data_IF_708173825077
#
_entry.id   IF_708173825077
#
_cell.length_a   1.000
_cell.length_b   1.000
_cell.length_c   1.000
_cell.angle_alpha   90.00
_cell.angle_beta   90.00
_cell.angle_gamma   90.00
#
_symmetry.space_group_name_H-M   'P 1'
#
loop_
_entity.id
_entity.type
_entity.pdbx_description
1 polymer ?
#
# COMPACT_ATOMS: atom_id res chain seq x y z
N UNK A 1 -8.75 -31.90 -7.70
CA UNK A 1 -9.93 -32.19 -8.12
C UNK A 1 -10.41 -32.66 -9.16
N UNK A 2 -11.35 -33.03 -10.05
CA UNK A 2 -10.89 -33.72 -11.27
C UNK A 2 -12.75 -33.57 -11.73
N UNK A 3 -12.99 -33.00 -13.17
CA UNK A 3 -14.32 -32.76 -13.99
C UNK A 3 -14.43 -34.59 -14.32
N UNK A 4 -15.78 -34.84 -14.06
CA UNK A 4 -15.87 -35.68 -14.69
C UNK A 4 -16.10 -36.35 -15.97
N UNK A 5 -16.47 -35.11 -16.86
CA UNK A 5 -16.55 -34.70 -18.46
C UNK A 5 -14.94 -33.94 -18.58
N UNK A 6 -14.89 -33.89 -19.83
CA UNK A 6 -13.62 -33.53 -20.47
C UNK A 6 -14.24 -31.91 -20.27
N UNK A 7 -12.85 -30.81 -19.82
CA UNK A 7 -13.04 -29.62 -20.01
C UNK A 7 -12.51 -28.83 -20.79
N UNK A 8 -11.79 -29.01 -22.08
CA UNK A 8 -11.01 -28.61 -22.49
C UNK A 8 -11.46 -27.22 -23.62
N UNK A 9 -10.30 -26.66 -23.51
CA UNK A 9 -11.01 -25.06 -24.49
C UNK A 9 -10.78 -25.65 -26.30
N UNK A 10 -11.73 -24.93 -27.07
CA UNK A 10 -11.35 -25.00 -28.29
C UNK A 10 -9.94 -24.77 -29.04
N UNK A 11 -9.66 -26.02 -29.84
CA UNK A 11 -8.26 -25.87 -29.76
C UNK A 11 -8.18 -25.36 -31.73
N UNK A 12 -6.61 -24.52 -31.94
CA UNK A 12 -6.49 -23.84 -32.92
C UNK A 12 -7.18 -22.52 -33.21
N UNK A 13 -7.60 -22.04 -31.63
CA UNK A 13 -8.44 -20.18 -31.32
C UNK A 13 -7.03 -19.34 -30.68
N UNK A 14 -7.00 -18.13 -30.84
CA UNK A 14 -6.05 -16.99 -30.25
C UNK A 14 -5.85 -17.52 -28.69
N UNK A 15 -4.67 -17.46 -28.18
CA UNK A 15 -4.37 -17.53 -26.52
C UNK A 15 -4.29 -16.30 -26.18
N UNK A 16 -4.57 -15.50 -25.38
CA UNK A 16 -4.08 -14.72 -24.93
C UNK A 16 -3.45 -14.87 -23.50
N UNK A 17 -2.38 -14.80 -23.03
CA UNK A 17 -1.69 -15.32 -21.73
C UNK A 17 -1.67 -14.11 -20.52
N UNK A 18 -1.95 -13.87 -19.55
CA UNK A 18 -2.06 -12.81 -18.77
C UNK A 18 -1.25 -13.66 -17.23
N UNK A 19 -0.21 -12.47 -16.97
CA UNK A 19 0.42 -12.89 -16.06
C UNK A 19 0.66 -11.68 -14.65
N UNK A 20 -0.60 -12.29 -13.67
CA UNK A 20 -1.06 -11.28 -12.79
C UNK A 20 0.08 -12.03 -10.98
N UNK A 21 0.54 -11.12 -10.22
CA UNK A 21 1.02 -11.27 -9.53
C UNK A 21 0.20 -10.46 -8.48
N UNK A 22 -0.51 -11.39 -7.24
CA UNK A 22 -1.08 -10.67 -6.03
C UNK A 22 -0.37 -10.10 -5.31
N UNK A 23 -0.45 -9.04 -4.85
CA UNK A 23 0.50 -8.57 -4.15
C UNK A 23 -0.31 -7.06 -3.22
N UNK A 24 0.54 -6.85 -1.86
CA UNK A 24 -0.20 -6.14 -1.74
C UNK A 24 0.69 -5.66 -0.30
N UNK A 25 0.48 -4.43 0.53
CA UNK A 25 0.95 -3.70 2.15
C UNK A 25 -0.05 -4.14 3.25
N UNK A 26 0.31 -5.19 4.01
CA UNK A 26 -0.50 -5.22 4.86
C UNK A 26 -0.53 -3.79 5.75
N UNK A 27 0.55 -2.85 5.98
CA UNK A 27 0.49 -1.93 7.00
C UNK A 27 -0.47 -0.91 6.70
N UNK A 28 -0.29 -0.78 5.24
CA UNK A 28 -1.19 0.39 4.96
C UNK A 28 -2.76 -0.07 4.04
N UNK A 29 -2.62 -1.93 4.40
CA UNK A 29 -3.98 -2.12 3.30
C UNK A 29 -5.08 -1.70 2.32
N UNK A 30 -3.10 -1.78 1.58
CA UNK A 30 -3.37 -1.93 0.08
C UNK A 30 -3.24 -3.00 -0.46
N UNK A 31 -4.29 -3.43 -1.83
CA UNK A 31 -4.26 -4.84 -2.04
C UNK A 31 -4.07 -4.95 -3.76
N UNK A 32 -3.06 -5.47 -4.35
CA UNK A 32 -3.04 -4.89 -5.75
C UNK A 32 -2.64 -6.18 -6.86
N UNK A 33 -2.68 -5.99 -8.02
CA UNK A 33 -2.42 -7.13 -9.13
C UNK A 33 -1.71 -6.27 -9.97
N UNK A 34 -0.10 -6.91 -10.07
CA UNK A 34 0.51 -6.20 -10.24
C UNK A 34 1.23 -4.97 -10.11
N UNK A 35 0.99 -4.90 -8.88
CA UNK A 35 1.46 -3.60 -8.37
C UNK A 35 0.66 -2.20 -8.13
N UNK A 36 -0.69 -2.82 -8.80
CA UNK A 36 -1.57 -1.60 -8.99
C UNK A 36 -2.43 -1.95 -8.97
N UNK A 37 -3.81 -0.85 -8.03
CA UNK A 37 -5.32 -1.61 -7.76
C UNK A 37 -5.73 -0.90 -9.24
N UNK A 38 -6.92 -1.25 -9.07
CA UNK A 38 -7.94 -1.09 -9.81
C UNK A 38 -7.99 -0.14 -10.91
N UNK A 39 -8.17 1.37 -9.72
CA UNK A 39 -8.35 2.52 -10.37
C UNK A 39 -7.26 3.34 -11.20
N UNK A 40 -6.10 2.36 -11.09
CA UNK A 40 -4.51 2.87 -11.91
C UNK A 40 -4.27 1.89 -13.24
N UNK A 41 -5.50 0.92 -13.64
CA UNK A 41 -5.14 0.05 -14.69
C UNK A 41 -6.72 0.51 -15.47
N UNK A 42 -5.80 0.35 -16.83
CA UNK A 42 -7.13 -0.18 -17.96
C UNK A 42 -7.48 -1.10 -17.68
N UNK A 43 -8.71 -1.42 -18.38
CA UNK A 43 -9.23 -2.61 -18.82
C UNK A 43 -8.69 -3.33 -19.60
N UNK A 44 -9.05 -4.78 -19.41
CA UNK A 44 -8.42 -6.15 -20.05
C UNK A 44 -9.49 -6.59 -21.44
N UNK A 45 -8.95 -5.74 -22.50
CA UNK A 45 -9.34 -5.93 -23.43
C UNK A 45 -9.18 -7.09 -24.43
N UNK A 46 -10.30 -8.66 -24.09
CA UNK A 46 -10.56 -9.55 -25.06
C UNK A 46 -11.93 -9.55 -25.94
N UNK A 47 -11.13 -10.74 -26.77
CA UNK A 47 -12.01 -10.75 -28.29
C UNK A 47 -13.17 -11.98 -28.25
N UNK A 48 -13.93 -11.96 -28.48
CA UNK A 48 -14.87 -13.33 -28.86
C UNK A 48 -14.47 -14.53 -29.11
N UNK A 49 -14.25 -15.38 -29.13
CA UNK A 49 -13.37 -16.97 -29.30
C UNK A 49 -12.39 -16.95 -28.98
N UNK A 50 -11.70 -16.12 -28.20
CA UNK A 50 -10.36 -16.13 -28.13
C UNK A 50 -10.21 -17.30 -26.42
N UNK A 51 -9.37 -17.92 -26.46
CA UNK A 51 -8.76 -18.19 -25.68
C UNK A 51 -8.31 -17.68 -24.63
N UNK A 52 -8.61 -17.19 -23.37
CA UNK A 52 -7.88 -16.86 -22.43
C UNK A 52 -7.06 -17.41 -21.12
N UNK A 53 -5.89 -17.40 -20.98
CA UNK A 53 -4.82 -17.68 -20.10
C UNK A 53 -4.91 -17.17 -18.71
N UNK A 54 -5.14 -17.63 -17.60
CA UNK A 54 -4.32 -16.30 -16.85
C UNK A 54 -3.31 -17.43 -15.58
N UNK A 55 -2.03 -16.52 -15.73
CA UNK A 55 -1.31 -17.28 -14.44
C UNK A 55 -1.02 -16.67 -13.20
N UNK A 56 -1.56 -17.07 -12.02
CA UNK A 56 -2.18 -16.13 -10.93
C UNK A 56 -1.25 -16.86 -9.81
N UNK A 57 -0.02 -15.75 -9.89
CA UNK A 57 1.28 -16.02 -8.74
C UNK A 57 1.19 -15.21 -7.60
N UNK A 58 0.81 -15.42 -6.40
CA UNK A 58 0.31 -15.10 -4.92
C UNK A 58 1.57 -14.49 -4.00
N UNK A 59 2.36 -13.38 -4.47
CA UNK A 59 3.55 -13.15 -3.68
C UNK A 59 2.90 -12.78 -2.18
N UNK A 60 2.26 -13.13 -1.49
CA UNK A 60 1.74 -12.42 -0.54
C UNK A 60 1.70 -13.53 0.60
N UNK A 61 1.42 -13.29 1.82
CA UNK A 61 1.53 -14.12 3.02
C UNK A 61 0.07 -14.70 3.84
N UNK A 62 -1.01 -13.95 2.83
CA UNK A 62 -2.27 -13.89 3.18
C UNK A 62 -2.52 -14.82 1.54
N UNK A 63 -4.17 -15.62 1.80
CA UNK A 63 -4.61 -16.07 0.49
C UNK A 63 -5.90 -15.57 -0.03
N UNK A 64 -6.25 -15.53 -1.59
CA UNK A 64 -6.59 -14.44 -2.25
C UNK A 64 -7.66 -16.05 -3.18
N UNK A 65 -8.65 -15.68 -2.35
CA UNK A 65 -9.87 -16.23 -3.43
C UNK A 65 -10.15 -15.39 -4.72
N UNK A 66 -9.95 -15.67 -5.85
CA UNK A 66 -9.77 -14.90 -6.76
C UNK A 66 -11.25 -15.40 -7.95
N UNK A 67 -11.72 -14.45 -8.14
CA UNK A 67 -13.31 -14.74 -8.57
C UNK A 67 -13.81 -13.64 -10.04
N UNK A 68 -13.95 -14.12 -11.29
CA UNK A 68 -14.46 -14.17 -12.46
C UNK A 68 -15.66 -13.73 -12.43
N UNK A 69 -16.73 -12.83 -12.54
CA UNK A 69 -17.84 -12.63 -12.88
C UNK A 69 -18.35 -13.29 -14.69
N UNK A 70 -19.26 -13.66 -14.93
CA UNK A 70 -19.98 -13.97 -15.95
C UNK A 70 -18.93 -15.17 -16.58
N UNK A 71 -18.47 -16.19 -15.73
CA UNK A 71 -17.07 -17.05 -16.62
C UNK A 71 -17.00 -18.07 -15.68
N UNK A 72 -17.49 -19.37 -15.68
CA UNK A 72 -17.02 -20.34 -16.00
C UNK A 72 -15.41 -20.31 -16.28
N UNK A 73 -13.97 -20.45 -15.25
CA UNK A 73 -12.76 -21.04 -16.07
C UNK A 73 -12.50 -22.72 -15.46
N UNK A 74 -11.46 -23.20 -16.32
CA UNK A 74 -11.04 -24.48 -15.71
C UNK A 74 -9.74 -24.19 -15.34
N UNK A 75 -9.36 -24.69 -14.25
CA UNK A 75 -7.96 -24.59 -12.96
C UNK A 75 -7.52 -25.65 -14.02
N UNK A 76 -6.72 -25.55 -14.00
CA UNK A 76 -5.44 -26.38 -14.79
C UNK A 76 -4.66 -27.10 -13.66
N UNK A 77 -4.85 -28.75 -13.59
CA UNK A 77 -3.90 -29.29 -12.60
C UNK A 77 -3.68 -30.36 -13.48
N UNK A 78 -3.46 -31.39 -12.53
CA UNK A 78 -2.55 -32.50 -12.95
C UNK A 78 -3.46 -33.50 -13.76
N UNK A 79 -4.89 -33.21 -14.07
CA UNK A 79 -5.63 -33.92 -14.69
C UNK A 79 -6.11 -33.51 -16.15
N UNK A 80 -5.20 -32.46 -16.68
CA UNK A 80 -5.06 -32.66 -17.72
C UNK A 80 -6.78 -32.07 -18.32
N UNK A 81 -7.01 -32.85 -19.10
CA UNK A 81 -8.30 -32.36 -20.22
C UNK A 81 -9.63 -32.62 -18.98
N UNK A 82 -9.40 -33.40 -18.28
CA UNK A 82 -10.58 -33.51 -16.85
C UNK A 82 -10.18 -32.38 -15.51
N UNK A 83 -9.30 -31.33 -15.84
CA UNK A 83 -9.41 -30.38 -15.14
C UNK A 83 -10.46 -29.31 -15.00
N UNK A 84 -11.26 -29.48 -13.21
CA UNK A 84 -12.63 -28.73 -13.03
C UNK A 84 -12.50 -27.38 -13.34
N UNK A 85 -13.98 -27.40 -13.73
CA UNK A 85 -14.55 -26.27 -14.13
C UNK A 85 -15.11 -25.45 -12.64
N UNK A 86 -14.36 -24.15 -12.45
CA UNK A 86 -14.63 -23.60 -11.34
C UNK A 86 -15.10 -21.82 -11.61
N UNK A 87 -15.76 -20.83 -10.97
CA UNK A 87 -15.66 -19.68 -10.87
C UNK A 87 -14.99 -18.68 -10.09
N UNK A 88 -14.12 -19.67 -8.67
CA UNK A 88 -13.49 -18.84 -8.15
C UNK A 88 -12.72 -20.07 -7.67
N UNK A 89 -11.39 -19.51 -7.75
CA UNK A 89 -9.78 -20.10 -7.28
C UNK A 89 -9.52 -19.14 -5.95
N UNK A 90 -8.64 -20.28 -4.97
CA UNK A 90 -8.30 -19.93 -3.75
C UNK A 90 -6.52 -19.88 -4.11
N UNK A 91 -5.80 -18.75 -4.25
CA UNK A 91 -4.47 -18.78 -4.45
C UNK A 91 -3.98 -18.34 -2.92
N UNK A 92 -3.84 -19.95 -2.72
CA UNK A 92 -2.74 -19.94 -1.47
C UNK A 92 -1.29 -19.32 -1.29
N UNK A 93 -0.97 -18.84 -0.38
CA UNK A 93 0.15 -17.65 0.10
C UNK A 93 1.78 -18.10 -0.86
N UNK A 94 2.27 -17.56 -1.30
CA UNK A 94 3.55 -17.83 -1.75
C UNK A 94 3.17 -19.33 -2.96
N UNK A 95 2.14 -19.40 -3.88
CA UNK A 95 1.08 -20.38 -4.67
C UNK A 95 1.05 -19.64 -6.34
N UNK A 96 1.40 -20.85 -7.24
CA UNK A 96 1.14 -20.21 -8.57
C UNK A 96 0.02 -20.84 -8.86
N UNK A 97 -1.08 -20.42 -9.56
CA UNK A 97 -2.27 -21.19 -10.29
C UNK A 97 -2.59 -20.71 -11.31
N UNK A 98 -3.01 -21.57 -12.12
CA UNK A 98 -3.07 -21.32 -13.79
C UNK A 98 -4.96 -21.68 -14.39
N UNK A 99 -5.71 -20.71 -14.48
CA UNK A 99 -6.53 -20.66 -15.24
C UNK A 99 -7.30 -20.30 -16.34
N UNK A 100 -8.00 -20.70 -17.42
CA UNK A 100 -8.19 -21.02 -18.47
C UNK A 100 -10.02 -20.62 -18.80
N UNK A 101 -10.28 -20.02 -19.69
CA UNK A 101 -11.55 -20.14 -20.22
C UNK A 101 -11.55 -19.40 -21.59
N UNK A 102 -12.59 -19.73 -22.12
CA UNK A 102 -12.99 -19.19 -23.57
C UNK A 102 -14.10 -17.93 -23.56
N UNK A 103 -13.56 -16.88 -24.50
CA UNK A 103 -14.15 -15.68 -24.46
C UNK A 103 -15.75 -16.10 -25.32
N UNK A 104 -16.86 -16.94 -24.80
CA UNK A 104 -17.68 -17.15 -25.69
C UNK A 104 -18.82 -15.31 -26.19
N UNK A 105 -19.35 -15.75 -26.86
CA UNK A 105 -20.88 -14.97 -27.75
C UNK A 105 -21.20 -14.32 -26.22
N UNK A 106 -21.88 -15.47 -25.84
CA UNK A 106 -22.80 -15.48 -24.58
C UNK A 106 -22.55 -14.45 -23.21
N UNK A 107 -21.37 -14.35 -23.24
CA UNK A 107 -20.68 -13.23 -22.14
C UNK A 107 -20.20 -12.37 -22.41
N UNK A 108 -20.14 -11.80 -23.80
CA UNK A 108 -20.13 -10.46 -24.08
C UNK A 108 -20.14 -9.49 -22.88
N UNK A 109 -19.44 -8.29 -22.89
CA UNK A 109 -19.64 -7.22 -21.73
C UNK A 109 -18.33 -6.87 -21.18
N UNK A 110 -18.73 -6.34 -20.17
CA UNK A 110 -17.44 -5.86 -18.96
C UNK A 110 -17.77 -6.86 -17.50
N UNK A 111 -16.55 -7.24 -17.52
CA UNK A 111 -16.70 -8.63 -16.29
C UNK A 111 -15.39 -7.77 -15.45
N UNK A 112 -16.18 -7.71 -13.62
CA UNK A 112 -15.37 -7.70 -12.90
C UNK A 112 -14.43 -9.34 -12.76
N UNK A 113 -13.41 -8.88 -12.35
CA UNK A 113 -11.96 -10.60 -12.01
C UNK A 113 -11.49 -9.63 -10.69
N UNK A 114 -11.79 -10.46 -9.31
CA UNK A 114 -11.59 -9.91 -7.81
C UNK A 114 -11.19 -10.75 -7.00
N UNK A 115 -10.45 -10.32 -5.91
CA UNK A 115 -10.50 -11.18 -4.67
C UNK A 115 -11.90 -11.28 -4.11
N UNK A 116 -12.08 -12.36 -3.56
CA UNK A 116 -13.89 -12.15 -2.73
C UNK A 116 -13.44 -12.21 -1.51
N UNK A 117 -12.10 -12.10 -0.95
CA UNK A 117 -12.23 -11.20 0.44
C UNK A 117 -13.02 -10.22 0.31
N UNK A 118 -13.53 -9.17 0.67
CA UNK A 118 -14.07 -7.92 0.29
C UNK A 118 -12.81 -6.60 0.76
N UNK A 119 -12.56 -6.75 1.96
CA UNK A 119 -11.66 -5.65 2.18
C UNK A 119 -10.58 -5.56 1.03
N UNK A 120 -9.78 -6.72 0.55
CA UNK A 120 -8.96 -6.77 -0.76
C UNK A 120 -9.51 -6.33 -1.92
N UNK A 121 -10.42 -6.85 -2.02
CA UNK A 121 -11.33 -6.34 -3.37
C UNK A 121 -11.59 -4.48 -3.28
N UNK A 122 -12.42 -4.32 -1.76
CA UNK A 122 -12.35 -2.75 -1.79
C UNK A 122 -11.15 -1.97 -1.60
N UNK A 123 -10.00 -2.25 -1.66
CA UNK A 123 -8.54 -1.56 -1.64
C UNK A 123 -7.57 -2.11 -2.32
N UNK A 124 -8.48 -2.29 -3.71
CA UNK A 124 -7.58 -2.48 -4.63
C UNK A 124 -7.59 -3.26 -5.91
N UNK A 125 -7.66 -4.36 -5.37
CA UNK A 125 -7.67 -6.28 -5.72
C UNK A 125 -8.28 -6.87 -7.06
N UNK A 126 -8.95 -6.02 -7.97
CA UNK A 126 -9.43 -6.17 -9.31
C UNK A 126 -8.92 -5.65 -10.56
N UNK A 127 -9.78 -6.50 -11.60
CA UNK A 127 -9.30 -5.61 -13.14
C UNK A 127 -11.05 -6.30 -13.37
N UNK A 128 -10.94 -5.59 -14.71
CA UNK A 128 -12.08 -5.44 -15.23
C UNK A 128 -11.84 -5.80 -16.81
N UNK A 129 -12.28 -7.20 -17.43
CA UNK A 129 -12.46 -8.00 -18.74
C UNK A 129 -13.69 -6.92 -19.84
N UNK A 130 -13.08 -6.78 -20.29
CA UNK A 130 -13.84 -5.78 -21.20
C UNK A 130 -13.62 -6.99 -23.12
N UNK A 131 -14.90 -7.13 -23.37
CA UNK A 131 -15.36 -7.54 -24.89
C UNK A 131 -14.96 -6.56 -25.93
N UNK A 132 -14.10 -6.20 -26.74
CA UNK A 132 -13.79 -5.32 -27.91
C UNK A 132 -15.23 -5.14 -28.61
N UNK A 133 -15.69 -6.14 -28.71
CA UNK A 133 -17.14 -5.59 -29.99
C UNK A 133 -18.12 -6.09 -29.08
N UNK A 134 -18.42 -5.56 -27.80
CA UNK A 134 -20.09 -5.81 -26.94
C UNK A 134 -20.93 -4.89 -27.28
N UNK A 135 -21.92 -4.78 -28.00
CA UNK A 135 -22.94 -3.87 -28.21
C UNK A 135 -23.44 -3.25 -26.89
N UNK A 136 -23.96 -1.78 -26.68
CA UNK A 136 -24.27 -1.42 -25.62
C UNK A 136 -25.19 -1.83 -24.82
N UNK A 137 -24.74 -2.13 -23.36
CA UNK A 137 -25.73 -2.85 -22.84
C UNK A 137 -27.15 -1.70 -22.33
N UNK A 138 -28.05 -2.15 -22.52
CA UNK A 138 -29.45 -1.01 -22.17
C UNK A 138 -29.76 -1.06 -21.01
N UNK A 139 -29.29 -2.24 -19.48
CA UNK A 139 -29.37 -1.59 -19.17
C UNK A 139 -28.03 -0.77 -17.68
N UNK A 140 -27.40 -0.21 -18.76
CA UNK A 140 -26.30 0.29 -18.30
C UNK A 140 -26.24 1.50 -19.42
N UNK A 141 -27.04 2.33 -18.79
CA UNK A 141 -26.80 3.53 -20.17
C UNK A 141 -25.82 4.73 -20.27
N UNK A 142 -25.49 4.24 -19.13
CA UNK A 142 -24.44 5.38 -18.87
C UNK A 142 -22.82 4.91 -18.15
N UNK A 143 -21.86 3.88 -19.64
CA UNK A 143 -21.26 2.99 -19.05
C UNK A 143 -19.84 3.73 -18.62
N UNK A 144 -19.57 4.99 -18.44
CA UNK A 144 -18.42 5.68 -18.63
C UNK A 144 -18.89 6.60 -16.67
N UNK A 145 -19.89 6.63 -16.78
CA UNK A 145 -20.15 7.19 -15.17
C UNK A 145 -20.47 5.87 -14.55
N UNK A 146 -21.15 4.64 -14.49
CA UNK A 146 -20.78 3.65 -13.84
C UNK A 146 -19.00 2.71 -13.50
N UNK A 147 -18.20 2.92 -14.76
CA UNK A 147 -16.74 2.72 -14.29
C UNK A 147 -16.01 3.89 -13.42
N UNK A 148 -16.67 5.24 -13.58
CA UNK A 148 -16.23 6.43 -12.69
C UNK A 148 -15.93 5.90 -10.97
N UNK A 149 -17.48 5.31 -10.88
CA UNK A 149 -17.95 4.86 -9.62
C UNK A 149 -17.71 4.23 -9.19
N UNK A 150 -17.36 2.95 -9.80
CA UNK A 150 -16.59 1.54 -9.36
C UNK A 150 -15.08 2.30 -8.99
N UNK A 151 -14.02 3.05 -10.07
CA UNK A 151 -13.15 3.35 -9.82
C UNK A 151 -13.19 4.25 -8.36
N UNK A 152 -14.08 5.15 -7.95
CA UNK A 152 -14.01 6.20 -6.49
C UNK A 152 -14.04 5.46 -5.46
N UNK A 153 -14.66 4.06 -5.44
CA UNK A 153 -14.30 3.17 -4.53
C UNK A 153 -12.95 2.94 -3.91
N UNK A 154 -12.18 2.75 -5.13
CA UNK A 154 -10.56 2.81 -4.78
C UNK A 154 -10.22 3.84 -4.84
N UNK A 155 -10.47 4.98 -4.84
CA UNK A 155 -10.08 6.14 -4.39
C UNK A 155 -9.91 6.68 -3.17
N UNK A 156 -10.97 5.96 -2.61
CA UNK A 156 -11.65 6.99 -0.91
C UNK A 156 -10.20 7.38 -0.20
N UNK A 157 -10.00 8.34 0.60
CA UNK A 157 -9.47 8.81 1.51
C UNK A 157 -10.20 8.55 2.95
N UNK A 158 -9.22 7.64 3.43
CA UNK A 158 -9.85 7.76 5.14
C UNK A 158 -8.77 8.31 6.10
N UNK A 159 -9.42 8.19 6.91
CA UNK A 159 -8.82 8.97 8.13
C UNK A 159 -8.96 8.37 9.30
N UNK A 160 -7.63 8.10 9.65
CA UNK A 160 -7.39 7.09 10.98
C UNK A 160 -7.02 8.07 11.85
N UNK A 161 -7.12 7.62 13.42
CA UNK A 161 -6.58 8.87 14.31
C UNK A 161 -6.93 7.75 15.37
N UNK A 162 -5.47 7.99 16.05
CA UNK A 162 -5.05 7.13 17.21
C UNK A 162 -4.46 8.38 18.64
N UNK A 163 -5.13 7.91 19.68
CA UNK A 163 -5.23 8.73 20.63
C UNK A 163 -4.97 8.49 21.77
N UNK A 164 -3.64 8.61 22.36
CA UNK A 164 -3.32 8.14 23.78
C UNK A 164 -3.69 9.19 25.06
N UNK A 165 -4.14 8.80 25.91
CA UNK A 165 -4.30 10.02 26.97
C UNK A 165 -3.83 9.23 28.41
N UNK A 166 -2.59 10.30 28.66
CA UNK A 166 -1.97 9.70 29.66
C UNK A 166 -1.88 11.21 30.86
N UNK A 167 -1.94 10.76 32.15
CA UNK A 167 -2.40 11.92 33.30
C UNK A 167 -1.09 12.89 33.39
N UNK A 168 -0.11 13.06 32.67
CA UNK A 168 0.82 13.74 32.36
C UNK A 168 1.02 14.68 30.78
N UNK A 169 0.39 13.50 29.69
CA UNK A 169 0.34 14.15 28.98
C UNK A 169 -0.44 13.32 27.57
N UNK A 170 -0.11 13.42 26.34
CA UNK A 170 -1.22 13.20 25.37
C UNK A 170 -0.35 12.92 24.08
N UNK A 171 0.51 12.07 23.52
CA UNK A 171 0.46 11.28 22.81
C UNK A 171 -0.57 10.68 20.99
N UNK A 172 -0.28 11.24 20.03
CA UNK A 172 -1.43 11.01 19.03
C UNK A 172 -0.64 11.29 17.81
N UNK A 173 -1.22 10.37 16.85
CA UNK A 173 -1.06 10.16 15.77
C UNK A 173 -2.40 10.16 14.56
N UNK A 174 -2.71 10.89 13.46
CA UNK A 174 -3.41 10.68 12.64
C UNK A 174 -2.58 10.40 11.23
N UNK A 175 -3.49 9.46 10.69
CA UNK A 175 -3.47 9.56 8.68
C UNK A 175 -4.44 9.54 8.26
N UNK A 176 -4.67 10.47 7.10
CA UNK A 176 -5.52 10.84 5.85
C UNK A 176 -4.98 10.94 4.91
N UNK A 177 -5.70 9.48 4.12
CA UNK A 177 -4.86 8.81 3.07
C UNK A 177 -5.80 7.56 2.30
N UNK A 178 -5.39 7.90 0.83
CA UNK A 178 -5.90 7.17 -0.16
C UNK A 178 -4.77 5.80 -0.62
N UNK A 179 -5.07 5.41 -2.02
CA UNK A 179 -4.08 4.68 -2.44
C UNK A 179 -2.52 4.66 -2.64
N UNK A 180 -2.38 5.80 -3.00
CA UNK A 180 -0.87 6.55 -2.99
C UNK A 180 -0.27 7.91 -1.58
N UNK A 181 -1.31 8.40 -2.07
CA UNK A 181 -0.86 9.66 -1.32
C UNK A 181 -1.39 9.36 0.04
N UNK A 182 -0.62 9.96 1.07
CA UNK A 182 -1.09 10.39 2.32
C UNK A 182 -0.28 11.52 3.24
N UNK A 183 -1.28 12.17 4.27
CA UNK A 183 -1.05 13.38 5.01
C UNK A 183 -1.01 12.17 6.54
N UNK A 184 0.11 12.82 7.01
CA UNK A 184 0.43 11.87 8.27
C UNK A 184 0.57 13.03 9.39
N UNK A 185 0.11 12.90 10.58
CA UNK A 185 0.52 13.76 11.58
C UNK A 185 0.60 12.80 12.84
N UNK A 186 1.38 13.41 13.98
CA UNK A 186 1.87 12.86 14.97
C UNK A 186 2.12 14.17 15.75
N UNK A 187 1.21 13.96 17.16
CA UNK A 187 1.76 14.90 18.35
C UNK A 187 2.23 14.41 19.70
N UNK A 188 2.51 15.06 20.02
CA UNK A 188 3.19 14.83 21.37
C UNK A 188 3.08 15.91 22.26
N UNK A 189 1.85 16.17 23.37
CA UNK A 189 1.94 17.36 24.57
C UNK A 189 1.82 16.81 25.62
N UNK A 190 2.80 17.62 26.39
CA UNK A 190 2.82 17.62 28.09
C UNK A 190 1.77 18.43 28.67
N UNK A 191 0.96 18.69 29.14
CA UNK A 191 0.35 19.12 30.57
C UNK A 191 0.84 20.11 31.35
N UNK A 192 1.97 20.02 31.92
CA UNK A 192 3.13 21.16 32.01
C UNK A 192 3.92 21.83 30.53
N UNK A 193 3.78 23.21 31.27
CA UNK A 193 4.69 24.22 30.31
C UNK A 193 6.50 23.40 30.49
N UNK A 194 6.91 22.92 31.48
CA UNK A 194 8.46 22.51 31.74
C UNK A 194 8.32 20.97 30.37
N UNK A 195 7.20 20.47 30.40
CA UNK A 195 7.30 19.77 29.32
C UNK A 195 7.43 19.74 27.32
N UNK A 196 6.74 20.68 27.23
CA UNK A 196 6.54 20.87 26.08
C UNK A 196 5.80 20.60 25.42
N UNK A 197 5.11 20.69 24.12
CA UNK A 197 4.70 20.00 23.15
C UNK A 197 6.12 19.83 21.76
N UNK A 198 5.60 18.69 21.20
CA UNK A 198 5.93 18.45 19.73
C UNK A 198 4.95 18.34 18.76
N UNK A 199 4.87 18.47 17.43
CA UNK A 199 3.92 18.24 16.29
C UNK A 199 4.57 18.23 14.96
N UNK A 200 4.41 17.32 14.28
CA UNK A 200 4.74 16.80 13.00
C UNK A 200 3.32 16.87 12.29
N UNK A 201 3.93 17.36 10.69
CA UNK A 201 2.70 17.00 9.56
C UNK A 201 3.37 17.00 8.31
N UNK A 202 3.05 15.64 8.18
CA UNK A 202 3.66 15.18 6.43
C UNK A 202 2.77 14.91 5.81
N UNK A 203 3.34 15.13 4.48
CA UNK A 203 2.66 15.06 2.90
C UNK A 203 3.46 14.09 1.87
N UNK A 204 2.85 12.68 1.59
CA UNK A 204 4.04 11.94 0.83
C UNK A 204 3.45 10.97 0.08
N UNK A 205 3.96 10.55 -0.75
CA UNK A 205 3.56 9.61 -1.39
C UNK A 205 4.20 8.12 -1.60
N UNK A 206 3.25 6.99 -1.68
CA UNK A 206 3.74 5.37 -1.57
C UNK A 206 4.36 5.41 -3.17
N UNK A 207 5.55 5.11 -3.20
CA UNK A 207 6.09 4.97 -4.68
C UNK A 207 6.10 3.04 -4.42
N UNK A 208 6.29 2.66 -5.96
CA UNK A 208 6.47 1.19 -6.50
C UNK A 208 5.16 0.01 -6.07
N UNK A 209 5.12 -1.03 -6.63
CA UNK A 209 4.47 -1.93 -6.59
C UNK A 209 4.77 -2.47 -5.48
N UNK A 210 5.03 -2.48 -4.39
CA UNK A 210 4.95 -2.81 -2.76
C UNK A 210 4.41 -1.75 -2.09
N UNK A 211 4.79 -0.65 -2.60
CA UNK A 211 4.88 0.66 -1.73
C UNK A 211 5.41 0.80 -0.52
N UNK A 212 6.76 0.49 -0.89
CA UNK A 212 7.86 0.51 0.33
C UNK A 212 8.14 1.85 0.87
N UNK A 213 8.67 2.59 -0.41
CA UNK A 213 9.14 3.73 -0.32
C UNK A 213 7.96 4.90 -0.44
N UNK A 214 8.28 6.01 0.92
CA UNK A 214 7.45 6.95 0.89
C UNK A 214 8.53 8.34 1.00
N UNK A 215 8.73 8.82 -0.12
CA UNK A 215 9.05 9.68 0.45
C UNK A 215 8.15 11.08 0.93
N UNK A 216 8.53 12.56 1.16
CA UNK A 216 7.33 12.94 1.98
C UNK A 216 8.49 14.23 2.28
N UNK A 217 7.44 15.61 2.30
CA UNK A 217 7.83 17.11 2.82
C UNK A 217 7.19 16.98 4.54
N UNK A 218 7.66 17.56 5.36
CA UNK A 218 6.89 17.90 6.31
C UNK A 218 6.94 19.11 7.28
N UNK A 219 6.21 19.21 8.19
CA UNK A 219 7.07 20.71 9.17
C UNK A 219 6.43 19.80 10.19
N UNK A 220 7.96 20.28 11.40
CA UNK A 220 8.17 20.07 12.23
C UNK A 220 8.03 21.35 13.46
N UNK A 221 6.68 20.80 14.50
CA UNK A 221 6.30 22.06 15.42
C UNK A 221 6.99 21.88 17.03
N UNK A 222 7.87 22.30 17.60
CA UNK A 222 8.68 22.19 18.67
C UNK A 222 8.94 23.12 19.38
N UNK A 223 7.97 22.81 20.60
CA UNK A 223 7.99 23.80 22.26
C UNK A 223 8.28 23.33 23.11
N UNK A 224 10.10 23.70 23.94
CA UNK A 224 10.30 23.97 24.62
C UNK A 224 11.08 24.63 25.70
N UNK A 225 10.53 24.69 26.84
CA UNK A 225 10.87 25.89 27.37
C UNK A 225 12.01 25.68 28.33
N UNK A 226 13.35 26.62 27.94
CA UNK A 226 14.33 26.64 28.85
C UNK A 226 15.81 25.59 28.50
N UNK A 227 15.49 25.17 27.38
CA UNK A 227 16.87 25.12 26.63
C UNK A 227 17.65 25.82 25.70
N UNK A 228 18.66 26.13 26.59
CA UNK A 228 20.16 27.70 26.02
C UNK A 228 20.21 27.35 24.96
N UNK A 229 19.74 27.86 23.86
CA UNK A 229 20.22 28.24 22.57
C UNK A 229 21.23 26.69 21.82
N UNK A 230 21.19 26.16 21.21
CA UNK A 230 21.44 25.19 20.26
C UNK A 230 21.84 26.33 19.18
N UNK A 231 23.38 25.88 18.25
CA UNK A 231 23.73 26.58 17.33
C UNK A 231 23.22 25.86 16.12
N UNK A 232 22.75 26.95 14.70
CA UNK A 232 22.68 25.90 13.64
C UNK A 232 23.64 25.59 12.50
N UNK A 233 23.34 25.22 11.73
CA UNK A 233 24.72 25.08 10.46
C UNK A 233 24.99 26.39 10.37
N UNK A 234 24.83 27.71 10.06
CA UNK A 234 24.61 28.90 10.03
C UNK A 234 25.72 29.84 11.16
N UNK A 235 25.65 28.82 12.28
CA UNK A 235 26.14 29.41 13.65
C UNK A 235 25.22 30.31 14.34
N UNK A 236 23.95 30.07 14.26
CA UNK A 236 22.99 31.43 14.63
C UNK A 236 22.55 31.00 15.82
N UNK A 237 22.50 31.35 17.32
CA UNK A 237 22.21 30.71 18.20
C UNK A 237 20.59 30.80 18.21
N UNK A 238 19.63 30.12 18.31
CA UNK A 238 18.11 30.01 18.14
C UNK A 238 17.90 29.93 19.81
N UNK A 239 17.21 31.05 20.59
CA UNK A 239 16.60 31.10 21.26
C UNK A 239 15.17 31.42 21.63
N UNK A 240 15.00 30.93 20.88
CA UNK A 240 13.00 30.51 20.54
C UNK A 240 12.65 29.58 21.34
N UNK A 241 12.14 29.76 22.48
CA UNK A 241 10.78 28.79 23.27
C UNK A 241 10.12 27.89 21.96
N UNK A 242 9.85 27.98 20.69
CA UNK A 242 9.68 27.58 19.42
C UNK A 242 9.81 27.62 18.50
N UNK A 243 10.07 26.45 17.62
CA UNK A 243 10.59 26.14 16.56
C UNK A 243 9.75 25.41 15.48
N UNK A 244 9.81 26.03 14.24
CA UNK A 244 9.09 25.61 12.98
C UNK A 244 10.18 25.28 11.99
N UNK A 245 10.11 23.95 11.58
CA UNK A 245 11.26 23.21 10.67
C UNK A 245 10.65 22.75 9.64
N UNK A 246 10.61 23.12 8.42
CA UNK A 246 10.59 21.96 7.13
C UNK A 246 11.33 21.02 6.99
N UNK A 247 10.71 20.27 6.73
CA UNK A 247 11.38 18.80 6.85
C UNK A 247 11.46 18.17 5.06
N UNK A 248 12.16 17.01 5.10
CA UNK A 248 12.36 16.48 3.62
C UNK A 248 12.10 14.93 3.99
N UNK A 249 12.27 14.23 3.79
CA UNK A 249 12.34 12.87 4.44
C UNK A 249 12.31 11.69 3.54
N UNK A 250 12.43 10.74 3.75
CA UNK A 250 12.26 9.28 2.81
C UNK A 250 11.86 8.28 3.99
N UNK A 251 10.65 7.45 4.07
CA UNK A 251 10.53 6.31 4.96
C UNK A 251 10.34 5.03 3.90
N UNK A 252 11.04 4.27 4.50
CA UNK A 252 11.39 2.50 3.83
C UNK A 252 10.82 1.62 4.73
N UNK A 253 10.27 0.46 4.26
CA UNK A 253 9.94 -0.44 5.20
C UNK A 253 10.70 -1.69 4.31
N UNK A 254 12.02 -1.69 5.57
CA UNK A 254 12.34 -3.15 5.35
C UNK A 254 11.91 -4.46 5.09
N UNK A 255 12.21 -5.19 5.23
CA UNK A 255 12.00 -6.84 5.56
C UNK A 255 11.85 -7.09 6.91
N UNK A 256 10.85 -7.74 7.33
CA UNK A 256 10.29 -8.16 8.82
C UNK A 256 9.56 -7.11 8.97
N UNK A 257 8.80 -6.07 7.82
CA UNK A 257 8.19 -4.27 8.48
C UNK A 257 8.98 -3.89 9.50
N UNK A 258 10.23 -3.56 9.41
CA UNK A 258 10.93 -2.88 9.87
C UNK A 258 10.87 -1.16 9.18
N UNK A 259 10.80 -0.49 9.68
CA UNK A 259 10.22 0.94 9.41
C UNK A 259 11.76 1.59 9.37
N UNK A 260 12.32 1.96 8.32
CA UNK A 260 13.53 3.23 8.22
C UNK A 260 12.93 4.13 7.73
N UNK A 261 13.14 5.31 8.64
CA UNK A 261 12.72 6.60 8.41
C UNK A 261 14.30 7.60 8.62
N UNK A 262 14.56 8.82 7.03
CA UNK A 262 15.65 9.17 7.16
C UNK A 262 15.17 10.76 6.87
N UNK A 263 15.30 11.85 7.41
CA UNK A 263 14.89 13.02 7.04
C UNK A 263 15.84 14.09 7.56
N UNK A 264 15.67 15.46 6.79
CA UNK A 264 16.64 16.75 6.95
C UNK A 264 15.87 17.11 6.87
N UNK A 265 16.13 18.38 7.92
CA UNK A 265 15.17 19.44 8.20
C UNK A 265 15.89 20.73 8.03
N UNK A 266 15.08 21.94 8.11
CA UNK A 266 15.85 23.53 7.74
C UNK A 266 16.75 23.60 7.68
N UNK A 267 17.10 23.42 9.41
CA UNK A 267 18.28 23.66 10.20
C UNK A 267 19.80 22.73 9.76
N UNK A 268 19.50 22.01 9.32
CA UNK A 268 20.61 20.97 8.95
C UNK A 268 20.74 19.71 9.67
N UNK A 269 19.68 19.61 10.53
CA UNK A 269 19.83 18.23 11.37
C UNK A 269 19.12 17.17 10.67
N UNK A 270 19.84 16.17 10.97
CA UNK A 270 19.40 14.79 10.03
C UNK A 270 18.99 13.83 11.26
N UNK A 271 17.61 13.50 10.82
CA UNK A 271 17.19 12.22 11.69
C UNK A 271 17.29 10.85 10.77
N UNK A 272 17.39 10.04 11.90
CA UNK A 272 17.97 8.16 11.18
C UNK A 272 16.63 7.42 12.20
N UNK A 273 15.79 7.09 12.03
CA UNK A 273 14.92 6.68 12.89
C UNK A 273 14.49 4.65 12.07
N UNK A 274 14.70 4.05 13.46
CA UNK A 274 14.35 2.64 12.86
C UNK A 274 13.39 2.06 13.78
N UNK A 275 12.05 1.44 13.55
CA UNK A 275 10.99 1.17 13.95
C UNK A 275 10.59 -0.01 13.74
N UNK A 276 10.46 -0.50 14.44
CA UNK A 276 9.39 -2.11 14.96
C UNK A 276 8.41 -1.88 15.57
N UNK A 277 7.23 -1.77 15.55
CA UNK A 277 5.69 -2.12 16.11
C UNK A 277 5.42 -3.36 16.08
N UNK A 278 4.84 -4.04 17.49
CA UNK A 278 4.04 -4.99 17.32
C UNK A 278 4.68 -6.79 17.16
N UNK A 279 6.08 -6.77 17.41
CA UNK A 279 6.46 -8.23 17.45
C UNK A 279 5.51 -9.15 18.07
N UNK A 280 4.76 -9.83 17.45
CA UNK A 280 4.50 -11.12 18.48
C UNK A 280 5.42 -12.14 18.92
N UNK A 281 5.98 -11.85 20.27
CA UNK A 281 6.46 -13.23 21.02
C UNK A 281 5.92 -13.97 21.56
N UNK A 282 4.38 -13.83 22.26
CA UNK A 282 3.58 -15.06 22.58
C UNK A 282 1.64 -14.24 22.07
N UNK A 283 0.95 -15.11 22.38
CA UNK A 283 -0.40 -14.50 22.37
C UNK A 283 -0.87 -13.93 22.96
N UNK A 284 -0.12 -13.44 24.08
CA UNK A 284 -0.11 -12.25 25.03
C UNK A 284 0.97 -11.49 25.52
N UNK A 285 2.12 -11.29 24.56
CA UNK A 285 3.53 -10.85 24.95
C UNK A 285 3.79 -9.97 23.75
N UNK A 286 3.94 -8.84 23.20
CA UNK A 286 4.15 -7.99 22.71
C UNK A 286 5.80 -7.20 21.93
N UNK A 287 6.36 -7.19 21.56
CA UNK A 287 7.61 -6.11 21.36
C UNK A 287 7.47 -5.33 20.34
N UNK A 288 7.89 -3.95 20.96
CA UNK A 288 8.40 -2.82 19.86
C UNK A 288 9.43 -2.44 19.88
N UNK A 289 9.96 -1.96 18.98
CA UNK A 289 11.22 -1.55 18.87
C UNK A 289 11.42 -0.19 18.56
N UNK A 290 12.16 0.67 18.93
CA UNK A 290 12.57 2.33 17.99
C UNK A 290 14.19 2.66 18.45
N UNK A 291 14.67 2.72 17.50
CA UNK A 291 16.31 3.44 17.61
C UNK A 291 16.09 4.91 16.97
N UNK A 292 15.92 6.16 17.11
CA UNK A 292 16.30 7.06 16.90
C UNK A 292 18.07 7.78 16.87
N UNK A 293 18.30 8.35 16.26
CA UNK A 293 19.29 9.19 16.17
C UNK A 293 19.38 10.27 15.23
N UNK A 294 19.98 11.21 16.32
CA UNK A 294 19.63 12.88 15.47
C UNK A 294 21.39 12.81 15.40
N UNK A 295 21.47 13.60 14.37
CA UNK A 295 23.02 14.25 13.83
C UNK A 295 22.97 15.62 13.92
N UNK A 296 23.39 16.46 14.73
CA UNK A 296 23.37 17.77 13.93
C UNK A 296 25.14 17.85 13.32
N UNK A 297 25.07 18.21 11.90
CA UNK A 297 26.34 18.36 11.46
C UNK A 297 26.65 19.67 11.50
N UNK A 298 26.55 20.76 12.40
CA UNK A 298 27.48 21.65 12.84
C UNK A 298 28.08 21.63 14.27
N UNK A 299 27.80 20.24 14.90
CA UNK A 299 28.70 19.58 16.18
C UNK A 299 29.99 19.08 14.86
N UNK A 300 29.93 18.42 14.04
CA UNK A 300 30.87 17.60 13.32
C UNK A 300 32.60 18.41 13.02
N UNK A 301 31.85 19.94 12.50
CA UNK A 301 32.90 20.75 11.82
C UNK A 301 33.52 21.75 13.28
N UNK A 302 32.89 21.37 14.85
CA UNK A 302 33.28 22.08 15.79
C UNK A 302 34.28 20.98 16.22
N UNK A 303 34.44 19.70 16.09
CA UNK A 303 35.48 18.82 17.05
C UNK A 303 36.63 18.97 15.90
N UNK A 304 36.30 19.06 14.29
CA UNK A 304 37.40 18.98 13.57
C UNK A 304 38.74 20.48 14.70
N UNK A 305 38.22 21.33 14.74
CA UNK A 305 38.96 22.25 14.82
C UNK A 305 39.66 22.48 16.60
N UNK A 306 38.84 21.33 17.29
CA UNK A 306 39.46 21.09 18.84
C UNK A 306 40.60 20.55 18.96
N UNK A 307 40.83 19.73 17.83
CA UNK A 307 42.31 19.07 17.79
C UNK A 307 43.59 19.01 17.82
N UNK A 308 43.58 20.79 17.07
CA UNK A 308 45.05 21.12 16.90
C UNK A 308 45.47 22.31 18.14
N UNK A 309 44.96 22.56 18.83
CA UNK A 309 45.28 23.26 20.40
C UNK A 309 46.40 22.34 21.33
#
# INVERSE_FOLDING_TARGET
LRSLAKTNLPSGVPVKELHFQLSGNMNRYVWSINGRTLSETDRIMIREGQNVRIILTNNTMMRHPMHLHGHFFRLVNRHGDFSPLKFTVDIQPMATQVIEFNAAEKTRGNWFFHCHILYHMMSGMGRIFTYEDSPPNPQLPHPRQALQHVYAMDRKWYLTVNNDFASNGNIGDLEFGGTRWSIQGEWQTGYKETRGYEAEARLGRYIGEKQWLYPYIGMDWTYRKGEAGERNMFRQTTRKDRELDGTLGTRYTLPLLLVADARIDTDGKVRLQLERDDIPLTSRLRLSFSLNTDRDYSCLLYTSDAADE
#
